data_IF_546223422912
#
_entry.id   IF_546223422912
#
_cell.length_a   1.000
_cell.length_b   1.000
_cell.length_c   1.000
_cell.angle_alpha   90.00
_cell.angle_beta   90.00
_cell.angle_gamma   90.00
#
_symmetry.space_group_name_H-M   'P 1'
#
loop_
_entity.id
_entity.type
_entity.pdbx_description
1 polymer ?
#
# COMPACT_ATOMS: atom_id res chain seq x y z
N UNK A 1 -2.14 -17.55 12.88
CA UNK A 1 -2.47 -16.76 11.95
C UNK A 1 -2.98 -17.25 10.98
N UNK A 2 -3.14 -18.54 10.54
CA UNK A 2 -3.45 -19.52 9.29
C UNK A 2 -5.10 -19.43 8.89
N UNK A 3 -5.73 -19.89 10.15
CA UNK A 3 -7.45 -20.21 10.26
C UNK A 3 -7.61 -18.53 10.03
N UNK A 4 -7.58 -17.67 10.47
CA UNK A 4 -8.01 -16.38 10.26
C UNK A 4 -7.67 -15.89 8.98
N UNK A 5 -6.57 -15.81 7.99
CA UNK A 5 -6.44 -16.02 6.56
C UNK A 5 -6.84 -16.97 5.78
N UNK A 6 -7.23 -18.29 5.74
CA UNK A 6 -7.91 -19.06 5.45
C UNK A 6 -9.53 -18.80 5.35
N UNK A 7 -9.77 -18.21 6.41
CA UNK A 7 -11.48 -17.97 6.49
C UNK A 7 -11.84 -16.13 5.88
N UNK A 8 -10.86 -15.65 5.62
CA UNK A 8 -10.55 -14.54 4.88
C UNK A 8 -10.57 -15.14 3.25
N UNK A 9 -10.22 -15.90 2.64
CA UNK A 9 -9.85 -15.86 1.67
C UNK A 9 -11.77 -16.99 1.35
N UNK A 10 -12.27 -17.83 2.13
CA UNK A 10 -13.10 -18.46 2.19
C UNK A 10 -14.18 -17.99 1.78
N UNK A 11 -14.38 -16.24 2.66
CA UNK A 11 -15.54 -15.23 2.73
C UNK A 11 -15.32 -14.13 1.50
N UNK A 12 -14.59 -13.75 0.77
CA UNK A 12 -14.08 -13.34 0.47
C UNK A 12 -14.08 -13.69 -1.20
N UNK A 13 -13.84 -14.90 -1.34
CA UNK A 13 -13.85 -15.85 -2.68
C UNK A 13 -15.06 -16.53 -2.73
N UNK A 14 -14.81 -17.26 -1.44
CA UNK A 14 -16.02 -18.37 -1.58
C UNK A 14 -17.77 -18.00 -1.25
N UNK A 15 -17.61 -16.85 -0.86
CA UNK A 15 -18.79 -16.18 -0.06
C UNK A 15 -19.30 -16.86 1.11
N UNK A 16 -18.25 -17.77 1.76
CA UNK A 16 -18.78 -17.92 3.19
C UNK A 16 -19.13 -17.56 4.15
N UNK A 17 -20.19 -17.28 4.82
CA UNK A 17 -20.16 -16.73 6.23
C UNK A 17 -20.51 -17.38 7.53
N UNK A 18 -20.00 -16.87 8.30
CA UNK A 18 -20.41 -17.52 9.52
C UNK A 18 -19.61 -19.14 10.17
N UNK A 19 -18.42 -19.23 9.38
CA UNK A 19 -17.61 -19.94 9.87
C UNK A 19 -16.94 -19.98 11.48
N UNK A 20 -16.12 -21.03 12.01
CA UNK A 20 -15.84 -21.02 13.01
C UNK A 20 -15.11 -20.07 13.64
N UNK A 21 -13.84 -19.26 13.02
CA UNK A 21 -13.19 -18.33 13.23
C UNK A 21 -13.04 -17.31 12.54
N UNK A 22 -14.39 -16.73 12.49
CA UNK A 22 -14.80 -15.52 11.74
C UNK A 22 -14.35 -14.31 12.86
N UNK A 23 -14.03 -13.30 11.73
CA UNK A 23 -13.81 -12.07 12.03
C UNK A 23 -14.89 -11.13 12.88
N UNK A 24 -16.07 -11.37 12.83
CA UNK A 24 -17.02 -11.07 14.05
C UNK A 24 -16.90 -11.75 14.89
N UNK A 25 -16.30 -12.92 14.99
CA UNK A 25 -16.47 -13.52 16.84
C UNK A 25 -15.29 -13.34 17.34
N UNK A 26 -14.15 -12.63 16.95
CA UNK A 26 -13.16 -11.87 17.45
C UNK A 26 -13.39 -10.38 17.97
N UNK A 27 -14.27 -9.80 17.12
CA UNK A 27 -14.48 -8.56 17.21
C UNK A 27 -15.68 -9.05 18.64
N UNK A 28 -16.51 -9.80 19.41
CA UNK A 28 -17.01 -9.83 20.63
C UNK A 28 -16.19 -9.66 21.59
N UNK A 29 -14.88 -9.53 22.14
CA UNK A 29 -14.32 -9.99 22.64
C UNK A 29 -13.29 -8.87 22.50
N UNK A 30 -12.63 -8.37 21.09
CA UNK A 30 -11.72 -7.65 21.41
C UNK A 30 -11.94 -6.20 20.75
N UNK A 31 -13.35 -5.62 20.88
CA UNK A 31 -13.88 -4.01 20.61
C UNK A 31 -13.52 -2.98 21.41
N UNK A 32 -12.94 -2.51 21.46
CA UNK A 32 -12.29 -1.51 22.08
C UNK A 32 -13.40 -0.54 22.93
N UNK A 33 -13.53 0.22 24.21
CA UNK A 33 -14.66 0.51 24.96
C UNK A 33 -13.67 1.79 25.53
N UNK A 34 -15.27 2.85 25.58
CA UNK A 34 -15.29 3.67 26.40
C UNK A 34 -14.67 4.26 27.60
N UNK A 35 -14.43 5.00 28.12
CA UNK A 35 -14.26 5.20 29.49
C UNK A 35 -15.21 4.72 30.84
N UNK A 36 -16.40 4.25 30.01
CA UNK A 36 -17.43 3.73 30.86
C UNK A 36 -17.48 2.27 30.58
N UNK A 37 -17.07 1.26 29.51
CA UNK A 37 -16.74 0.22 29.59
C UNK A 37 -18.01 0.10 28.73
N UNK A 38 -18.54 0.76 27.42
CA UNK A 38 -19.46 0.01 26.52
C UNK A 38 -18.67 0.30 25.24
N UNK A 39 -19.04 -0.54 24.67
CA UNK A 39 -17.88 -0.86 23.06
C UNK A 39 -18.48 0.36 22.20
N UNK A 40 -17.08 0.67 21.60
CA UNK A 40 -17.53 1.71 20.60
C UNK A 40 -17.87 1.16 19.40
N UNK A 41 -18.55 1.51 18.45
CA UNK A 41 -18.95 1.07 17.55
C UNK A 41 -17.79 0.66 16.24
N UNK A 42 -17.90 -0.46 15.15
CA UNK A 42 -16.25 -0.95 15.21
C UNK A 42 -16.16 0.01 13.80
N UNK A 43 -16.66 0.84 13.38
CA UNK A 43 -16.96 2.09 12.11
C UNK A 43 -16.73 3.32 12.66
N UNK A 44 -16.47 3.94 14.31
CA UNK A 44 -16.36 4.73 14.33
C UNK A 44 -15.04 5.30 14.16
N UNK A 45 -14.63 6.58 14.02
CA UNK A 45 -13.64 7.33 13.92
C UNK A 45 -12.12 6.98 14.68
N UNK A 46 -11.19 6.36 14.29
CA UNK A 46 -9.64 5.78 14.88
C UNK A 46 -9.79 4.43 15.59
N UNK A 47 -11.32 3.83 14.78
CA UNK A 47 -11.58 2.51 14.99
C UNK A 47 -10.37 1.58 13.87
N UNK A 48 -10.07 0.36 14.20
CA UNK A 48 -9.15 -0.37 13.33
C UNK A 48 -10.02 -0.74 11.97
N UNK A 49 -11.41 -1.19 12.22
CA UNK A 49 -12.06 -1.59 11.16
C UNK A 49 -12.80 -0.52 10.05
N UNK A 50 -12.50 0.97 10.76
CA UNK A 50 -13.04 2.22 9.80
C UNK A 50 -11.41 2.50 8.98
N UNK A 51 -10.66 2.21 10.02
CA UNK A 51 -9.31 2.91 8.76
C UNK A 51 -9.14 1.82 7.90
N UNK A 52 -9.38 0.36 7.99
CA UNK A 52 -8.95 -0.50 6.92
C UNK A 52 -10.20 -0.05 6.22
N UNK A 53 -11.36 0.16 6.16
CA UNK A 53 -12.50 0.18 5.06
C UNK A 53 -12.51 1.52 4.22
N UNK A 54 -12.13 2.68 5.31
CA UNK A 54 -11.34 3.54 4.18
C UNK A 54 -10.52 3.64 3.43
N UNK A 55 -9.44 2.53 3.49
CA UNK A 55 -8.41 2.48 2.76
C UNK A 55 -8.71 1.61 2.08
N UNK A 56 -9.16 0.46 2.21
CA UNK A 56 -9.93 -0.40 1.00
C UNK A 56 -11.24 0.09 0.17
N UNK A 57 -11.60 1.57 0.92
CA UNK A 57 -13.07 1.80 0.07
C UNK A 57 -12.83 2.75 -1.25
N UNK A 58 -11.50 3.34 -1.51
CA UNK A 58 -10.83 4.36 -1.81
C UNK A 58 -9.89 4.13 -2.71
N UNK A 59 -8.91 3.05 -2.74
CA UNK A 59 -8.03 2.18 -3.74
C UNK A 59 -8.20 1.05 -4.22
N UNK A 60 -9.19 1.14 -4.89
CA UNK A 60 -9.84 0.50 -5.79
C UNK A 60 -10.05 1.09 -7.12
N UNK A 61 -9.15 2.12 -7.60
CA UNK A 61 -9.73 2.46 -8.80
C UNK A 61 -9.54 1.64 -9.84
N UNK A 62 -10.22 0.51 -10.24
CA UNK A 62 -9.90 -0.39 -11.48
C UNK A 62 -9.21 0.53 -12.68
N UNK A 63 -9.26 1.74 -12.86
CA UNK A 63 -8.42 2.00 -13.74
C UNK A 63 -7.06 2.55 -13.29
N UNK A 64 -6.63 2.39 -12.22
CA UNK A 64 -4.99 2.67 -12.34
C UNK A 64 -4.58 1.32 -12.88
N UNK A 65 -4.90 0.15 -12.98
CA UNK A 65 -4.30 -1.15 -13.41
C UNK A 65 -5.11 -1.33 -14.64
N UNK A 66 -6.23 -1.43 -15.07
CA UNK A 66 -6.94 -1.27 -15.88
C UNK A 66 -7.60 0.25 -17.13
N UNK A 67 -6.27 0.75 -17.29
CA UNK A 67 -6.72 2.18 -17.86
C UNK A 67 -6.68 1.74 -19.19
N UNK A 68 -7.82 2.21 -20.17
CA UNK A 68 -8.55 2.29 -21.43
C UNK A 68 -7.48 2.98 -22.42
N UNK A 69 -7.03 4.06 -21.81
CA UNK A 69 -6.52 5.62 -22.05
C UNK A 69 -5.26 5.03 -21.70
N UNK A 70 -3.79 4.99 -22.34
CA UNK A 70 -2.89 4.99 -22.01
C UNK A 70 -2.50 6.23 -21.76
N UNK A 71 -1.27 6.48 -20.17
CA UNK A 71 -1.12 7.29 -19.65
C UNK A 71 0.09 7.87 -20.50
N UNK A 72 -0.73 9.51 -20.81
CA UNK A 72 0.42 9.78 -21.29
C UNK A 72 1.32 10.45 -20.67
N UNK A 73 2.57 9.75 -20.93
CA UNK A 73 3.89 9.88 -20.18
C UNK A 73 4.10 11.49 -19.55
N UNK A 74 3.64 11.26 -18.45
CA UNK A 74 4.09 12.49 -17.08
C UNK A 74 5.73 11.45 -16.88
N UNK A 75 6.67 12.75 -17.42
CA UNK A 75 8.32 11.95 -17.15
C UNK A 75 8.10 12.05 -15.98
N UNK A 76 8.40 10.86 -15.67
CA UNK A 76 9.48 10.65 -14.11
C UNK A 76 10.34 11.29 -14.18
N UNK A 77 10.37 12.50 -13.57
CA UNK A 77 11.23 13.32 -13.15
C UNK A 77 12.68 13.17 -12.43
N UNK A 78 13.25 12.12 -13.18
CA UNK A 78 14.39 12.13 -12.44
C UNK A 78 15.47 13.50 -12.33
N UNK A 79 14.68 14.10 -11.66
CA UNK A 79 15.92 15.33 -11.42
C UNK A 79 16.78 14.59 -9.92
N UNK A 80 17.87 14.56 -10.26
CA UNK A 80 19.12 13.98 -10.03
C UNK A 80 19.18 14.81 -8.93
N UNK A 81 19.20 14.37 -7.43
CA UNK A 81 19.60 15.96 -6.32
C UNK A 81 20.83 16.52 -6.16
N UNK A 82 20.40 17.67 -6.58
CA UNK A 82 21.69 19.29 -6.69
C UNK A 82 22.98 18.83 -6.50
N UNK A 83 23.17 18.34 -5.12
CA UNK A 83 24.84 17.83 -4.98
C UNK A 83 25.23 16.30 -5.96
N UNK A 84 24.57 15.70 -7.01
CA UNK A 84 25.35 15.19 -8.38
C UNK A 84 25.78 15.85 -9.15
N UNK A 85 25.39 17.36 -8.94
CA UNK A 85 26.06 17.93 -10.52
C UNK A 85 27.25 18.79 -9.87
N UNK A 86 28.40 18.42 -8.94
CA UNK A 86 29.30 18.70 -8.86
C UNK A 86 31.00 18.11 -9.00
N UNK A 87 30.23 17.17 -10.33
CA UNK A 87 31.09 15.98 -10.50
C UNK A 87 31.74 16.60 -11.78
N UNK A 88 31.97 17.59 -12.35
CA UNK A 88 32.10 17.40 -14.00
C UNK A 88 32.91 18.68 -14.23
N UNK A 89 33.59 18.72 -13.39
CA UNK A 89 34.52 19.61 -13.31
C UNK A 89 36.67 19.40 -13.47
N UNK A 90 36.76 18.24 -12.77
CA UNK A 90 37.61 17.17 -12.89
C UNK A 90 38.22 16.82 -13.99
N UNK A 91 37.83 16.55 -15.58
CA UNK A 91 38.30 15.75 -16.29
C UNK A 91 38.85 16.61 -17.46
N UNK A 92 39.88 17.72 -17.58
CA UNK A 92 40.51 18.22 -18.74
C UNK A 92 42.25 18.31 -18.26
N UNK A 93 42.52 17.02 -17.88
CA UNK A 93 43.92 16.77 -17.89
C UNK A 93 44.30 15.19 -17.89
N UNK A 94 44.04 14.53 -19.05
CA UNK A 94 44.81 13.43 -19.60
C UNK A 94 44.62 13.10 -20.77
N UNK A 95 45.78 13.96 -22.01
CA UNK A 95 45.59 13.38 -23.69
C UNK A 95 46.79 12.98 -23.70
N UNK A 96 46.55 11.88 -24.07
CA UNK A 96 47.34 11.26 -25.64
C UNK A 96 47.59 10.02 -25.21
N UNK A 97 48.54 9.39 -26.00
CA UNK A 97 47.13 8.69 -27.75
C UNK A 97 47.69 7.19 -28.52
N UNK A 98 46.92 6.81 -28.92
CA UNK A 98 46.95 5.91 -29.77
C UNK A 98 48.08 4.96 -29.98
N UNK A 99 47.91 3.76 -29.62
CA UNK A 99 48.16 2.60 -30.67
C UNK A 99 48.06 1.30 -30.37
N UNK A 100 47.37 0.86 -31.37
CA UNK A 100 47.01 -0.47 -32.06
C UNK A 100 48.53 -0.80 -32.41
N UNK A 101 48.28 -2.33 -32.32
CA UNK A 101 47.52 -3.92 -32.48
C UNK A 101 47.56 -4.57 -31.25
#
# INVERSE_FOLDING_TARGET
MQFLMHQRDETVHGGIRGAKHSLVGCIDCHAQTDDRGAAIPVNAEGQFCESCHRFAGVRMDCFECHAAVPARGEARSSALPAWMLSARLARAAVRSPEIEP
#
